data_IF_279931476262
#
_entry.id   IF_279931476262
#
_cell.length_a   1.000
_cell.length_b   1.000
_cell.length_c   1.000
_cell.angle_alpha   90.00
_cell.angle_beta   90.00
_cell.angle_gamma   90.00
#
_symmetry.space_group_name_H-M   'P 1'
#
loop_
_entity.id
_entity.type
_entity.pdbx_description
1 polymer ?
#
# COMPACT_ATOMS: atom_id res chain seq x y z
N UNK A 1 10.09 -21.26 12.13
CA UNK A 1 9.46 -19.97 11.88
C UNK A 1 9.32 -19.47 13.49
N UNK A 2 9.96 -17.98 13.60
CA UNK A 2 9.95 -17.64 14.70
C UNK A 2 9.38 -16.56 15.26
N UNK A 3 8.39 -16.92 15.97
CA UNK A 3 7.74 -15.56 15.71
C UNK A 3 7.14 -14.54 17.18
N UNK A 4 9.06 -14.46 17.32
CA UNK A 4 9.47 -13.40 18.39
C UNK A 4 9.13 -11.68 18.18
N UNK A 5 9.34 -10.83 16.88
CA UNK A 5 9.00 -10.18 16.80
C UNK A 5 8.00 -9.82 15.51
N UNK A 6 6.52 -9.13 15.58
CA UNK A 6 5.43 -9.62 15.18
C UNK A 6 5.05 -8.31 14.87
N UNK A 7 4.99 -7.63 13.76
CA UNK A 7 4.46 -6.32 13.27
C UNK A 7 3.14 -6.97 11.79
N UNK A 8 1.70 -5.89 12.49
CA UNK A 8 0.73 -5.99 11.27
C UNK A 8 0.72 -5.00 10.11
N UNK A 9 0.02 -5.58 9.32
CA UNK A 9 0.18 -4.61 8.37
C UNK A 9 -1.42 -5.14 7.33
N UNK A 10 -2.07 -3.68 6.83
CA UNK A 10 -3.29 -3.79 6.92
C UNK A 10 -3.69 -3.29 5.49
N UNK A 11 -3.01 -3.39 4.56
CA UNK A 11 -2.73 -2.97 2.67
C UNK A 11 -4.44 -3.03 2.27
N UNK A 12 -4.44 -2.00 1.55
CA UNK A 12 -6.02 -1.80 1.19
C UNK A 12 -5.39 -1.43 -0.36
N UNK A 13 -6.99 -1.99 -1.08
CA UNK A 13 -6.09 -2.15 -2.63
C UNK A 13 -7.79 -2.06 -3.21
N UNK A 14 -7.25 -0.73 -4.53
CA UNK A 14 -8.63 -0.43 -5.23
C UNK A 14 -9.41 -1.56 -6.41
N UNK A 15 -10.16 -2.92 -5.56
CA UNK A 15 -10.81 -3.69 -6.00
C UNK A 15 -11.42 -4.36 -5.13
N UNK A 16 -13.11 -4.29 -5.05
CA UNK A 16 -13.91 -5.17 -4.11
C UNK A 16 -15.07 -5.40 -4.85
N UNK A 17 -14.85 -5.61 -6.10
CA UNK A 17 -16.03 -6.44 -7.37
C UNK A 17 -15.05 -7.83 -7.83
N UNK A 18 -14.52 -7.51 -8.22
CA UNK A 18 -13.90 -9.02 -9.38
C UNK A 18 -13.37 -10.10 -8.50
N UNK A 19 -14.10 -10.37 -7.78
CA UNK A 19 -13.41 -12.05 -6.98
C UNK A 19 -12.30 -12.93 -7.51
N UNK A 20 -12.23 -13.08 -8.51
CA UNK A 20 -10.80 -13.55 -9.63
C UNK A 20 -9.93 -12.55 -9.27
N UNK A 21 -10.05 -11.55 -9.77
CA UNK A 21 -8.35 -10.56 -9.59
C UNK A 21 -8.76 -10.28 -7.33
N UNK A 22 -9.29 -10.12 -6.69
CA UNK A 22 -9.01 -10.34 -5.22
C UNK A 22 -8.67 -11.40 -4.92
N UNK A 23 -8.38 -12.47 -5.50
CA UNK A 23 -8.03 -14.08 -5.33
C UNK A 23 -6.65 -14.09 -5.58
N UNK A 24 -6.15 -13.28 -6.65
CA UNK A 24 -5.20 -13.39 -7.24
C UNK A 24 -4.44 -11.94 -6.46
N UNK A 25 -4.59 -10.90 -5.76
CA UNK A 25 -3.95 -10.08 -4.81
C UNK A 25 -3.82 -10.45 -3.63
N UNK A 26 -4.70 -11.77 -3.32
CA UNK A 26 -4.58 -12.20 -1.62
C UNK A 26 -3.16 -13.68 -1.46
N UNK A 27 -3.53 -14.29 -2.97
CA UNK A 27 -2.76 -15.34 -2.96
C UNK A 27 -1.03 -15.16 -2.45
N UNK A 28 -0.43 -14.33 -2.67
CA UNK A 28 1.00 -13.76 -2.03
C UNK A 28 0.98 -14.21 -0.71
N UNK A 29 -0.23 -13.89 0.25
CA UNK A 29 -0.01 -13.99 1.63
C UNK A 29 -0.85 -15.25 1.70
N UNK A 30 -0.57 -16.12 1.01
CA UNK A 30 -1.15 -17.48 1.81
C UNK A 30 0.66 -18.83 1.58
N UNK A 31 0.64 -19.36 2.43
CA UNK A 31 1.36 -20.36 2.44
C UNK A 31 2.68 -19.74 2.32
N UNK A 32 2.99 -18.19 3.45
CA UNK A 32 4.94 -18.07 3.23
C UNK A 32 4.90 -18.29 4.43
N UNK A 33 6.04 -18.61 4.61
CA UNK A 33 6.84 -19.15 6.28
C UNK A 33 7.02 -17.86 6.46
N UNK A 34 6.03 -16.96 7.81
CA UNK A 34 6.70 -15.88 8.58
C UNK A 34 5.96 -15.12 8.03
N UNK A 35 4.52 -14.87 7.35
CA UNK A 35 3.34 -14.52 7.47
C UNK A 35 2.26 -15.50 7.46
N UNK A 36 1.04 -14.36 7.87
CA UNK A 36 -0.05 -15.08 8.39
C UNK A 36 -1.33 -14.16 7.82
N UNK A 37 -1.63 -14.61 7.30
CA UNK A 37 -2.68 -14.10 6.62
C UNK A 37 -4.32 -14.23 7.76
N UNK A 38 -4.57 -13.16 7.97
CA UNK A 38 -5.89 -13.34 9.32
C UNK A 38 -7.12 -13.21 8.79
N UNK A 39 -7.27 -11.82 7.70
CA UNK A 39 -8.61 -11.97 7.15
C UNK A 39 -8.37 -11.02 6.37
N UNK A 40 -9.80 -10.97 5.05
CA UNK A 40 -9.81 -9.89 3.88
C UNK A 40 -11.08 -9.87 3.93
N UNK A 41 -11.23 -8.21 3.42
CA UNK A 41 -12.89 -8.09 3.33
C UNK A 41 -12.97 -7.62 1.63
N UNK A 42 -14.11 -7.21 1.47
CA UNK A 42 -14.29 -6.68 0.13
C UNK A 42 -15.41 -6.00 0.51
N UNK A 43 -15.53 -4.64 -0.21
CA UNK A 43 -16.99 -3.91 -0.28
C UNK A 43 -17.21 -3.62 -1.87
N UNK A 44 -18.10 -4.05 -2.29
CA UNK A 44 -18.52 -3.54 -3.55
C UNK A 44 -18.88 -1.71 -4.08
N UNK A 45 -19.57 -1.44 -2.85
CA UNK A 45 -20.16 0.18 -3.16
C UNK A 45 -19.06 0.89 -3.43
N UNK A 46 -17.79 0.55 -2.05
CA UNK A 46 -16.30 1.54 -2.60
C UNK A 46 -15.83 0.92 -3.31
N UNK A 47 -15.40 0.05 -3.77
CA UNK A 47 -14.58 -0.89 -4.86
C UNK A 47 -13.49 -1.11 -4.34
N UNK A 48 -13.26 -1.57 -2.81
CA UNK A 48 -12.17 -1.76 -2.55
C UNK A 48 -12.01 -3.05 -1.37
N UNK A 49 -10.75 -3.42 -0.93
CA UNK A 49 -10.20 -4.76 -0.49
C UNK A 49 -9.76 -4.02 0.32
N UNK A 50 -9.09 -4.81 1.77
CA UNK A 50 -8.75 -4.73 2.88
C UNK A 50 -8.35 -6.01 3.56
N UNK A 51 -6.92 -6.34 3.35
CA UNK A 51 -6.46 -7.41 3.99
C UNK A 51 -5.69 -6.72 5.52
N UNK A 52 -5.88 -7.90 6.13
CA UNK A 52 -4.90 -8.25 8.29
C UNK A 52 -4.01 -9.11 8.05
N UNK A 53 -2.82 -8.65 7.75
CA UNK A 53 -1.70 -10.12 8.03
C UNK A 53 -0.77 -9.39 9.05
N UNK A 54 -0.52 -10.18 9.53
CA UNK A 54 0.38 -10.38 10.89
C UNK A 54 2.10 -11.29 10.06
N UNK A 55 3.36 -10.69 10.75
CA UNK A 55 4.23 -11.24 10.28
C UNK A 55 5.61 -11.47 10.94
N UNK A 56 6.76 -11.38 10.21
CA UNK A 56 8.39 -11.01 10.48
C UNK A 56 8.42 -10.13 9.57
N UNK A 57 9.52 -9.57 10.24
CA UNK A 57 9.46 -7.96 9.25
C UNK A 57 10.38 -8.72 7.61
N UNK A 58 10.74 -9.48 7.69
CA UNK A 58 11.57 -9.81 6.08
C UNK A 58 10.16 -9.95 5.57
N UNK A 59 9.97 -11.54 5.84
CA UNK A 59 8.82 -11.99 5.06
C UNK A 59 7.49 -11.51 4.76
N UNK A 60 7.13 -10.48 5.61
CA UNK A 60 5.71 -9.86 5.12
C UNK A 60 6.34 -8.98 4.52
N UNK A 61 7.82 -7.92 3.81
CA UNK A 61 7.96 -6.85 3.66
C UNK A 61 8.10 -7.70 1.84
N UNK A 62 8.33 -9.07 1.59
CA UNK A 62 8.55 -10.07 0.43
C UNK A 62 7.04 -10.04 0.19
N UNK A 63 6.25 -10.24 1.19
CA UNK A 63 5.02 -10.46 0.44
C UNK A 63 4.19 -9.86 0.46
N UNK A 64 4.23 -8.35 0.79
CA UNK A 64 3.91 -7.41 0.62
C UNK A 64 4.31 -6.45 -0.97
N UNK A 65 5.44 -6.96 -0.97
CA UNK A 65 5.87 -6.30 -2.30
C UNK A 65 5.52 -6.84 -3.32
N UNK A 66 5.30 -8.05 -3.42
CA UNK A 66 4.67 -9.49 -4.40
C UNK A 66 3.28 -9.03 -4.40
N UNK A 67 2.25 -8.69 -3.75
CA UNK A 67 0.88 -8.59 -4.03
C UNK A 67 0.78 -6.74 -4.46
N UNK A 68 1.70 -5.86 -4.03
CA UNK A 68 1.71 -4.84 -4.52
C UNK A 68 1.89 -5.14 -6.40
N UNK A 69 2.70 -6.01 -7.04
CA UNK A 69 3.06 -6.31 -8.31
C UNK A 69 1.76 -6.75 -9.14
N UNK A 70 0.84 -7.73 -7.89
CA UNK A 70 -0.17 -8.20 -8.75
C UNK A 70 -0.78 -7.87 -9.07
N UNK A 71 -1.47 -6.30 -8.16
CA UNK A 71 -2.25 -5.28 -7.58
C UNK A 71 -1.97 -4.34 -8.95
N UNK A 72 -0.91 -3.76 -9.25
CA UNK A 72 -0.60 -3.28 -10.45
C UNK A 72 -0.77 -3.83 -11.67
N UNK A 73 -0.59 -4.69 -11.63
CA UNK A 73 -0.98 -5.82 -12.95
C UNK A 73 -2.30 -5.54 -13.51
N UNK A 74 -3.37 -5.60 -12.35
CA UNK A 74 -4.51 -5.96 -12.36
C UNK A 74 -5.51 -4.91 -12.28
N UNK A 75 -5.19 -3.72 -11.77
CA UNK A 75 -5.83 -2.86 -11.44
C UNK A 75 -5.80 -1.69 -12.35
N UNK A 76 -6.68 -1.31 -12.95
CA UNK A 76 -6.64 0.56 -13.80
C UNK A 76 -7.34 1.18 -13.35
N UNK A 77 -7.13 2.27 -12.91
CA UNK A 77 -7.93 3.43 -12.16
C UNK A 77 -8.38 4.21 -13.23
N UNK A 78 -7.86 4.39 -14.42
CA UNK A 78 -8.73 5.08 -15.09
C UNK A 78 -10.51 4.22 -15.62
N UNK A 79 -10.25 2.85 -15.34
CA UNK A 79 -11.49 2.15 -15.32
C UNK A 79 -12.75 1.91 -13.63
N UNK A 80 -11.73 2.44 -12.95
CA UNK A 80 -12.30 2.46 -11.35
C UNK A 80 -13.34 3.38 -11.18
N UNK A 81 -14.10 3.08 -10.46
CA UNK A 81 -15.57 3.99 -9.66
C UNK A 81 -15.81 3.29 -8.27
N UNK A 82 -15.50 3.60 -7.54
CA UNK A 82 -16.38 3.69 -6.01
C UNK A 82 -16.53 4.76 -4.93
N UNK A 83 -17.20 4.47 -3.90
CA UNK A 83 -17.52 5.59 -2.79
C UNK A 83 -15.93 5.93 -2.48
N UNK A 84 -15.24 5.11 -2.00
CA UNK A 84 -13.86 5.13 -0.99
C UNK A 84 -12.94 6.20 -1.95
N UNK A 85 -12.73 7.09 -1.69
CA UNK A 85 -11.05 7.66 -2.09
C UNK A 85 -9.87 7.61 -2.36
N UNK A 86 -9.80 7.09 -3.70
CA UNK A 86 -8.50 6.44 -3.72
C UNK A 86 -7.39 7.19 -4.33
N UNK A 87 -6.54 6.76 -4.08
CA UNK A 87 -5.06 7.89 -5.07
C UNK A 87 -4.19 6.37 -5.95
N UNK A 88 -4.22 5.28 -5.50
CA UNK A 88 -3.50 3.88 -5.70
C UNK A 88 -4.40 2.95 -6.09
N UNK A 89 -4.14 1.99 -6.81
CA UNK A 89 -4.40 0.39 -6.78
C UNK A 89 -4.00 -0.20 -5.02
N UNK A 90 -3.00 -0.36 -5.30
CA UNK A 90 -2.94 -0.30 -3.76
C UNK A 90 -2.40 1.07 -3.02
N UNK A 91 -3.74 1.38 -2.39
CA UNK A 91 -4.20 3.07 -1.63
C UNK A 91 -2.75 2.99 -0.94
N UNK A 92 -2.70 2.39 0.42
CA UNK A 92 -2.61 2.63 1.39
C UNK A 92 -1.88 1.14 2.10
N UNK A 93 -0.50 1.21 3.04
CA UNK A 93 0.05 0.05 3.43
C UNK A 93 0.27 0.65 4.86
N UNK A 94 -0.31 0.76 5.42
CA UNK A 94 0.12 0.77 6.89
C UNK A 94 0.91 -0.26 8.00
N UNK A 95 1.68 -0.16 8.76
CA UNK A 95 2.62 -1.04 9.56
C UNK A 95 2.22 -1.06 11.10
N UNK A 96 1.64 -1.71 12.04
CA UNK A 96 1.65 -1.36 13.39
C UNK A 96 2.79 -2.38 13.64
N UNK A 97 3.23 -1.83 14.91
CA UNK A 97 4.31 -2.62 15.62
C UNK A 97 3.14 -3.53 17.29
N UNK A 98 3.49 -4.27 16.69
CA UNK A 98 2.37 -5.73 17.80
C UNK A 98 3.27 -6.25 19.41
N UNK A 99 4.14 -7.32 18.86
CA UNK A 99 5.22 -7.78 19.32
C UNK A 99 6.31 -7.47 19.30
N UNK A 100 7.00 -7.07 20.34
CA UNK A 100 8.58 -6.74 20.17
C UNK A 100 8.88 -6.19 19.19
N UNK A 101 8.13 -5.44 18.49
CA UNK A 101 8.80 -4.50 17.82
C UNK A 101 8.64 -2.77 18.24
N UNK A 102 9.51 -2.10 17.17
CA UNK A 102 9.15 -0.55 17.62
C UNK A 102 8.49 -0.02 16.79
N UNK A 103 8.07 1.58 16.72
CA UNK A 103 7.89 2.47 15.76
C UNK A 103 8.97 2.53 14.92
N UNK A 104 9.72 2.63 15.45
CA UNK A 104 10.95 3.02 14.60
C UNK A 104 11.17 1.25 13.58
N UNK A 105 11.24 0.93 14.30
CA UNK A 105 11.09 -0.63 13.31
C UNK A 105 10.33 -0.85 11.97
N UNK A 106 8.55 -0.30 12.42
CA UNK A 106 7.54 0.21 11.42
C UNK A 106 8.03 0.97 10.36
N UNK A 107 8.67 1.97 10.88
CA UNK A 107 9.59 2.96 10.20
C UNK A 107 10.23 2.69 8.92
N UNK A 108 11.19 1.91 9.42
CA UNK A 108 12.03 1.28 8.76
C UNK A 108 11.55 0.61 7.66
N UNK A 109 10.65 -0.44 8.29
CA UNK A 109 9.53 -1.58 7.56
C UNK A 109 9.39 -0.50 5.91
N UNK A 110 8.46 0.67 6.35
CA UNK A 110 7.66 1.12 5.48
C UNK A 110 8.27 1.46 4.48
N UNK A 111 9.73 2.38 5.03
CA UNK A 111 10.64 2.69 3.57
C UNK A 111 11.69 1.75 2.96
N UNK A 112 11.62 0.59 3.57
CA UNK A 112 12.37 -0.22 2.62
C UNK A 112 10.78 -1.05 1.64
N UNK A 113 9.58 -1.10 2.02
CA UNK A 113 9.14 -1.61 1.02
C UNK A 113 8.41 -0.63 -0.18
N UNK A 114 8.60 0.76 0.63
CA UNK A 114 8.67 1.87 -0.41
C UNK A 114 9.25 1.74 -1.35
N UNK A 115 10.78 1.73 -1.00
CA UNK A 115 12.06 1.65 -2.22
C UNK A 115 12.18 0.36 -2.51
N UNK A 116 11.62 -0.79 -2.29
CA UNK A 116 11.42 -2.23 -3.17
C UNK A 116 10.29 -1.54 -4.64
N UNK A 117 8.99 -1.08 -4.02
CA UNK A 117 7.92 -1.17 -5.26
C UNK A 117 7.84 -0.02 -5.76
N UNK A 118 9.00 1.18 -5.46
CA UNK A 118 9.19 2.30 -6.09
C UNK A 118 9.88 1.56 -7.45
N UNK A 119 11.40 0.97 -7.18
CA UNK A 119 12.13 0.33 -7.74
C UNK A 119 11.77 -0.85 -8.73
N UNK A 120 10.76 -1.66 -8.60
CA UNK A 120 10.02 -2.82 -9.44
C UNK A 120 9.14 -2.71 -10.22
N UNK A 121 7.96 -1.50 -9.54
CA UNK A 121 6.78 -0.86 -10.21
C UNK A 121 6.78 0.32 -10.91
N UNK A 122 7.89 1.27 -10.74
CA UNK A 122 7.76 2.65 -11.12
C UNK A 122 6.59 3.35 -10.68
N UNK A 123 6.78 3.22 -9.28
CA UNK A 123 5.24 3.76 -8.27
C UNK A 123 5.70 4.83 -7.50
N UNK A 124 5.31 5.86 -7.75
CA UNK A 124 5.58 7.00 -6.53
C UNK A 124 5.09 6.70 -5.41
N UNK A 125 5.67 7.05 -4.36
CA UNK A 125 5.32 6.66 -2.76
C UNK A 125 5.40 7.70 -1.72
N UNK A 126 4.02 7.80 -1.02
CA UNK A 126 4.30 8.94 -0.18
C UNK A 126 4.31 8.22 1.44
N UNK A 127 4.97 8.59 2.16
CA UNK A 127 5.04 8.09 3.59
C UNK A 127 4.12 9.19 4.52
N UNK A 128 3.38 8.75 5.25
CA UNK A 128 2.40 9.38 6.18
C UNK A 128 2.07 9.04 7.51
N UNK A 129 1.73 9.73 8.51
CA UNK A 129 1.57 9.46 10.15
C UNK A 129 2.87 9.68 10.65
N UNK A 130 3.69 8.47 11.46
CA UNK A 130 4.54 8.84 12.13
C UNK A 130 5.80 8.36 11.39
N UNK A 131 5.70 8.19 9.71
CA UNK A 131 6.66 8.02 8.63
C UNK A 131 7.00 9.38 7.91
N UNK A 132 6.04 10.30 7.92
CA UNK A 132 5.92 11.19 7.51
C UNK A 132 7.16 11.84 7.30
N UNK A 133 7.71 12.84 6.25
CA UNK A 133 8.95 13.38 6.05
C UNK A 133 8.93 15.38 6.33
N UNK A 134 7.36 15.12 6.11
CA UNK A 134 6.60 17.18 6.26
C UNK A 134 5.46 17.08 6.83
N UNK A 135 5.17 17.97 7.58
CA UNK A 135 4.25 18.38 8.55
C UNK A 135 2.38 17.77 7.73
N UNK A 136 2.85 18.39 6.38
CA UNK A 136 1.48 18.53 5.58
C UNK A 136 1.45 16.90 5.17
N UNK A 137 2.37 15.86 5.39
CA UNK A 137 2.08 14.76 5.16
C UNK A 137 1.71 13.71 5.90
N UNK A 138 1.44 14.00 7.26
CA UNK A 138 0.80 13.17 8.58
C UNK A 138 -0.23 12.66 8.16
N UNK A 139 -1.26 13.68 7.67
CA UNK A 139 -2.89 13.34 7.61
C UNK A 139 -2.90 12.67 6.22
N UNK A 140 -2.78 11.51 5.96
CA UNK A 140 -3.18 10.84 5.01
C UNK A 140 -4.46 11.43 4.34
N UNK A 141 -5.30 12.01 4.87
CA UNK A 141 -6.70 12.74 3.91
C UNK A 141 -5.95 13.86 3.29
N UNK A 142 -4.85 14.21 3.45
CA UNK A 142 -4.26 15.23 2.80
C UNK A 142 -3.67 14.97 1.89
N UNK A 143 -2.39 14.12 2.20
CA UNK A 143 -1.78 13.01 0.56
C UNK A 143 -2.86 12.46 -0.12
N UNK A 144 -3.98 12.06 -0.07
CA UNK A 144 -4.80 11.56 -0.70
C UNK A 144 -5.92 12.43 -1.16
N UNK A 145 -5.48 13.73 -0.92
CA UNK A 145 -6.74 14.87 -1.15
C UNK A 145 -6.79 15.04 -2.97
N UNK A 146 -7.62 15.39 -3.88
CA UNK A 146 -7.78 14.95 -5.15
C UNK A 146 -7.59 13.84 -6.10
N UNK A 147 -7.27 12.69 -5.30
CA UNK A 147 -7.83 11.49 -5.59
C UNK A 147 -6.70 10.92 -6.96
N UNK A 148 -7.02 10.04 -7.56
CA UNK A 148 -6.15 9.24 -8.50
C UNK A 148 -5.94 10.74 -10.12
N UNK A 149 -6.91 11.01 -10.14
CA UNK A 149 -7.44 12.06 -10.65
C UNK A 149 -6.74 13.27 -10.36
N UNK A 150 -6.71 13.85 -9.70
CA UNK A 150 -5.77 14.98 -9.24
C UNK A 150 -4.04 14.98 -8.93
N UNK A 151 -4.06 13.96 -8.68
CA UNK A 151 -2.75 13.49 -8.40
C UNK A 151 -1.70 13.82 -9.63
N UNK A 152 -2.14 13.58 -11.03
CA UNK A 152 -1.36 13.98 -12.49
C UNK A 152 -1.12 15.06 -12.04
N UNK A 153 -1.08 15.93 -11.33
CA UNK A 153 -0.90 17.86 -11.49
C UNK A 153 -0.55 17.66 -10.08
N UNK A 154 -0.93 17.00 -8.70
CA UNK A 154 -0.28 17.57 -7.75
C UNK A 154 1.16 17.01 -7.03
N UNK A 155 1.57 15.97 -8.04
CA UNK A 155 2.91 15.03 -8.15
C UNK A 155 3.81 16.38 -8.73
N UNK A 156 3.59 17.28 -9.35
CA UNK A 156 4.88 17.87 -9.83
C UNK A 156 4.88 19.20 -9.01
N UNK A 157 4.13 19.52 -8.10
CA UNK A 157 4.36 20.48 -7.10
C UNK A 157 5.14 19.78 -6.19
N UNK A 158 6.49 21.36 -5.51
CA UNK A 158 7.53 21.34 -5.62
C UNK A 158 6.88 20.51 -3.82
N UNK A 159 6.22 21.06 -3.01
CA UNK A 159 5.36 20.28 -1.69
C UNK A 159 5.24 18.97 -1.84
N UNK A 160 4.48 18.71 -2.90
CA UNK A 160 3.98 17.05 -3.44
C UNK A 160 4.87 15.84 -3.91
N UNK A 161 6.38 16.38 -3.76
CA UNK A 161 6.96 15.54 -4.56
C UNK A 161 6.91 14.36 -3.84
N UNK A 162 6.65 13.08 -4.46
CA UNK A 162 6.90 11.44 -3.82
C UNK A 162 8.38 11.51 -2.65
N UNK A 163 8.68 10.59 -2.15
CA UNK A 163 9.46 10.33 -0.91
C UNK A 163 10.22 9.12 -1.43
N UNK A 164 9.51 8.38 -2.47
CA UNK A 164 10.22 7.50 -3.58
C UNK A 164 9.49 7.23 -4.50
N UNK A 165 10.58 6.85 -5.51
CA UNK A 165 10.18 6.51 -7.18
C UNK A 165 9.73 8.15 -7.99
N UNK A 166 9.41 7.95 -9.10
CA UNK A 166 9.34 9.25 -9.72
C UNK A 166 8.71 10.13 -9.37
N UNK A 167 8.47 11.55 -9.61
CA UNK A 167 7.51 12.36 -10.05
C UNK A 167 6.79 12.66 -11.14
N UNK A 168 5.95 11.18 -11.35
CA UNK A 168 4.49 11.00 -12.22
C UNK A 168 4.05 10.20 -11.44
N UNK A 169 2.63 10.37 -11.66
CA UNK A 169 1.81 9.36 -11.26
C UNK A 169 1.72 8.20 -12.50
N UNK A 170 1.77 7.12 -11.66
CA UNK A 170 1.93 5.97 -12.77
C UNK A 170 0.28 5.81 -13.71
N UNK A 171 0.52 5.69 -15.27
CA UNK A 171 -0.71 5.42 -15.98
C UNK A 171 -1.56 4.78 -15.37
N UNK A 172 -1.95 4.08 -14.51
CA UNK A 172 -2.86 3.34 -14.56
C UNK A 172 -2.66 2.58 -12.20
N UNK A 173 -1.96 2.77 -12.01
CA UNK A 173 -2.20 2.22 -11.14
C UNK A 173 -1.86 3.28 -9.93
N UNK A 174 -1.53 5.00 -10.61
CA UNK A 174 -1.35 5.76 -9.40
C UNK A 174 -0.18 6.15 -8.46
N UNK A 175 -0.69 6.25 -7.29
CA UNK A 175 -0.03 6.45 -5.96
C UNK A 175 0.46 5.90 -4.79
N UNK A 176 1.28 5.06 -4.03
CA UNK A 176 1.24 4.56 -3.26
C UNK A 176 1.16 5.45 -1.52
#
# INVERSE_FOLDING_TARGET
>A
MNWNKIIECVPNFSEGRDLEKIDKIVAPFRGKSGVKLLDYSNDEDHNRLVVTLVGELEALCEAVVEAVGVAVRLIDLNQHTGQHPRMGAVDVIPFIPIKNTSMEEAIELSKKVAAKVAELYNLPVFLYEKSATAPHRENLASVRKGEFEGMAEKIKLPEWQPDFGPAERHPTAGTV
#
